data_IF_050838863519
#
_entry.id   IF_050838863519
#
_cell.length_a   1.000
_cell.length_b   1.000
_cell.length_c   1.000
_cell.angle_alpha   90.00
_cell.angle_beta   90.00
_cell.angle_gamma   90.00
#
_symmetry.space_group_name_H-M   'P 1'
#
loop_
_entity.id
_entity.type
_entity.pdbx_description
1 polymer ?
#
# COMPACT_ATOMS: atom_id res chain seq x y z
N UNK A 1 5.24 -5.95 11.38
CA UNK A 1 5.30 -4.84 11.61
C UNK A 1 4.04 -4.00 11.60
N UNK A 2 3.82 -3.34 12.81
CA UNK A 2 2.08 -2.78 12.27
C UNK A 2 2.20 -1.31 12.14
N UNK A 3 1.16 -1.46 11.11
CA UNK A 3 1.49 0.42 10.85
C UNK A 3 -0.12 1.01 10.85
N UNK A 4 -0.21 2.45 10.94
CA UNK A 4 -1.30 3.08 11.25
C UNK A 4 -1.87 3.77 10.28
N UNK A 5 -3.16 3.51 9.45
CA UNK A 5 -3.07 4.16 8.32
C UNK A 5 -4.64 5.01 8.92
N UNK A 6 -4.93 6.37 8.50
CA UNK A 6 -5.71 7.17 8.58
C UNK A 6 -5.95 7.86 7.36
N UNK A 7 -7.12 7.63 7.17
CA UNK A 7 -7.55 8.26 5.41
C UNK A 7 -7.94 9.61 5.46
N UNK A 8 -7.78 10.18 4.84
CA UNK A 8 -8.24 11.89 4.52
C UNK A 8 -9.41 11.99 4.78
N UNK A 9 -9.85 13.25 4.98
CA UNK A 9 -11.59 13.43 4.67
C UNK A 9 -11.45 14.07 3.25
N UNK A 10 -10.83 14.67 2.78
CA UNK A 10 -11.02 14.74 1.15
C UNK A 10 -9.88 13.82 0.60
N UNK A 11 -10.57 12.45 0.52
CA UNK A 11 -9.17 11.74 -0.74
C UNK A 11 -8.65 11.72 -1.69
N UNK A 12 -9.76 12.84 -2.65
CA UNK A 12 -9.05 12.85 -4.04
C UNK A 12 -8.01 13.95 -3.78
N UNK A 13 -7.75 15.00 -2.66
CA UNK A 13 -6.92 16.14 -3.07
C UNK A 13 -5.90 15.93 -1.89
N UNK A 14 -6.18 15.05 -0.71
CA UNK A 14 -5.10 14.75 0.13
C UNK A 14 -4.09 13.18 0.76
N UNK A 15 -3.28 13.45 0.90
CA UNK A 15 -2.85 11.80 1.07
C UNK A 15 -3.26 11.66 2.36
N UNK A 16 -3.27 10.01 2.74
CA UNK A 16 -3.13 9.27 3.93
C UNK A 16 -2.42 9.64 4.88
N UNK A 17 -2.54 9.98 5.72
CA UNK A 17 -1.66 10.01 7.19
C UNK A 17 -1.32 8.44 7.48
N UNK A 18 -0.23 8.26 6.98
CA UNK A 18 0.61 6.80 7.50
C UNK A 18 1.71 7.06 8.01
N UNK A 19 1.59 5.78 9.14
CA UNK A 19 2.53 6.26 10.24
C UNK A 19 3.53 4.18 10.96
N UNK A 20 4.48 4.18 11.00
CA UNK A 20 4.89 2.63 11.25
C UNK A 20 5.65 3.06 12.49
N UNK A 21 5.26 1.80 13.35
CA UNK A 21 5.77 1.77 14.83
C UNK A 21 7.43 1.74 14.74
N UNK A 22 8.03 1.28 13.78
CA UNK A 22 9.38 1.43 13.57
C UNK A 22 10.10 2.61 12.97
N UNK A 23 9.33 2.95 12.01
CA UNK A 23 9.93 4.71 11.28
C UNK A 23 9.29 5.81 11.62
N UNK A 24 8.30 5.81 12.30
CA UNK A 24 7.18 6.88 12.11
C UNK A 24 6.27 7.32 11.43
N UNK A 25 6.18 8.44 11.00
CA UNK A 25 5.31 9.23 9.90
C UNK A 25 6.39 9.49 8.78
N UNK A 26 5.24 9.32 7.86
CA UNK A 26 6.03 9.33 5.88
C UNK A 26 6.11 10.62 6.18
N UNK A 27 7.25 11.66 5.80
CA UNK A 27 6.84 12.63 5.85
C UNK A 27 6.11 13.14 4.32
N UNK A 28 5.44 12.53 3.58
CA UNK A 28 4.44 12.45 2.77
C UNK A 28 3.22 12.57 3.18
N UNK A 29 3.19 12.18 4.40
CA UNK A 29 1.64 11.56 4.54
C UNK A 29 0.31 12.69 4.80
N UNK A 30 -0.04 13.24 4.41
CA UNK A 30 -1.28 13.87 4.93
C UNK A 30 -0.90 15.27 4.09
N UNK A 31 -0.19 15.49 2.84
CA UNK A 31 0.39 16.37 2.75
C UNK A 31 -1.29 16.50 1.05
N UNK A 32 -1.04 17.42 0.84
CA UNK A 32 -1.94 18.08 -0.33
C UNK A 32 -1.40 17.71 -1.92
N UNK A 33 -2.33 17.01 -2.97
CA UNK A 33 -1.60 16.74 -4.20
C UNK A 33 -1.11 17.74 -5.09
N UNK A 34 -1.11 19.21 -4.20
CA UNK A 34 -0.34 20.19 -5.11
C UNK A 34 1.00 20.97 -4.35
N UNK A 35 0.80 20.01 -3.24
CA UNK A 35 2.53 19.87 -2.41
C UNK A 35 3.14 18.95 -2.73
N UNK A 36 2.56 17.97 -4.24
CA UNK A 36 3.58 16.77 -4.66
C UNK A 36 5.09 17.49 -5.02
N UNK A 37 5.75 17.09 -4.78
CA UNK A 37 7.21 17.10 -6.49
C UNK A 37 7.22 15.60 -6.69
N UNK A 38 7.96 15.93 -7.88
CA UNK A 38 7.91 14.17 -8.70
C UNK A 38 8.78 13.70 -7.86
N UNK A 39 9.67 13.64 -6.89
CA UNK A 39 10.00 13.07 -6.71
C UNK A 39 9.62 12.48 -4.96
N UNK A 40 8.34 13.50 -4.35
CA UNK A 40 7.66 12.91 -3.15
C UNK A 40 6.52 11.78 -4.13
N UNK A 41 5.98 11.96 -5.40
CA UNK A 41 4.89 11.45 -5.75
C UNK A 41 6.39 9.58 -6.23
N UNK A 42 7.55 9.85 -6.54
CA UNK A 42 8.20 8.28 -6.57
C UNK A 42 8.07 7.33 -5.22
N UNK A 43 8.58 8.55 -4.52
CA UNK A 43 8.67 7.94 -2.95
C UNK A 43 7.15 7.09 -2.69
N UNK A 44 6.39 7.87 -3.27
CA UNK A 44 4.49 7.35 -2.92
C UNK A 44 4.82 5.87 -3.47
N UNK A 45 5.05 5.98 -4.92
CA UNK A 45 4.91 4.83 -5.75
C UNK A 45 5.93 3.96 -5.02
N UNK A 46 7.33 4.28 -4.91
CA UNK A 46 8.13 2.88 -4.05
C UNK A 46 7.33 2.40 -2.95
N UNK A 47 6.66 3.11 -2.10
CA UNK A 47 5.84 2.67 -0.84
C UNK A 47 5.19 1.51 -1.71
N UNK A 48 3.91 2.00 -2.41
CA UNK A 48 2.94 1.40 -2.94
C UNK A 48 3.60 0.09 -3.21
N UNK A 49 4.58 0.19 -4.05
CA UNK A 49 4.69 -1.31 -4.34
C UNK A 49 5.28 -1.97 -3.41
N UNK A 50 6.60 -1.26 -2.45
CA UNK A 50 6.98 -2.35 -1.13
C UNK A 50 5.81 -2.67 -0.44
N UNK A 51 4.95 -2.15 0.14
CA UNK A 51 4.09 -2.21 1.37
C UNK A 51 2.97 -2.95 0.67
N UNK A 52 2.30 -2.57 -0.74
CA UNK A 52 1.80 -3.80 -0.98
C UNK A 52 2.19 -4.88 -1.43
N UNK A 53 3.24 -5.43 -1.97
CA UNK A 53 4.07 -6.58 -1.68
C UNK A 53 3.71 -7.29 -0.70
N UNK A 54 4.64 -7.08 0.53
CA UNK A 54 4.88 -7.11 1.73
C UNK A 54 3.31 -7.84 2.32
N UNK A 55 2.28 -6.83 2.22
CA UNK A 55 0.72 -7.24 2.74
C UNK A 55 0.53 -8.31 2.03
N UNK A 56 0.42 -8.27 0.50
CA UNK A 56 0.26 -9.82 0.26
C UNK A 56 0.89 -10.88 0.43
N UNK A 57 1.80 -10.88 0.57
CA UNK A 57 2.75 -11.93 0.90
C UNK A 57 2.33 -12.51 2.72
N UNK A 58 2.40 -11.28 3.34
CA UNK A 58 1.66 -11.80 4.71
C UNK A 58 0.59 -12.78 4.73
N UNK A 59 -0.47 -11.94 4.26
CA UNK A 59 -1.67 -12.12 3.76
C UNK A 59 -2.53 -13.66 3.43
N UNK A 60 -1.14 -14.05 2.48
CA UNK A 60 -1.60 -15.24 1.83
C UNK A 60 -1.05 -16.74 2.38
N UNK A 61 -0.85 -16.18 4.06
CA UNK A 61 -0.36 -17.29 4.79
C UNK A 61 -1.72 -17.18 5.96
N UNK A 62 -3.03 -16.92 5.87
CA UNK A 62 -3.95 -16.46 6.60
C UNK A 62 -5.40 -17.27 5.99
N UNK A 63 -5.11 -18.43 5.80
CA UNK A 63 -5.16 -19.39 5.01
C UNK A 63 -7.10 -19.57 5.03
N UNK A 64 -7.61 -18.91 6.14
CA UNK A 64 -9.00 -19.06 6.05
C UNK A 64 -10.42 -18.43 6.13
N UNK A 65 -9.14 -16.57 5.88
CA UNK A 65 -10.65 -15.56 5.53
C UNK A 65 -10.45 -15.41 4.13
N UNK A 66 -11.34 -15.16 3.43
CA UNK A 66 -11.72 -14.47 1.90
C UNK A 66 -11.35 -12.87 2.06
N UNK A 67 -11.42 -13.01 3.25
CA UNK A 67 -10.68 -11.28 3.25
C UNK A 67 -9.93 -10.74 2.71
N UNK A 68 -9.79 -10.52 1.64
CA UNK A 68 -8.14 -9.55 1.19
C UNK A 68 -9.02 -8.47 1.17
N UNK A 69 -7.83 -7.26 2.32
CA UNK A 69 -7.66 -6.18 1.67
C UNK A 69 -6.87 -5.24 0.97
N UNK A 70 -7.33 -5.52 -0.24
CA UNK A 70 -6.63 -5.62 -1.61
C UNK A 70 -6.56 -3.82 -1.70
N UNK A 71 -7.31 -3.41 -1.49
CA UNK A 71 -7.84 -1.75 -1.87
C UNK A 71 -6.62 -0.61 -0.94
N UNK A 72 -5.75 -1.28 -0.36
CA UNK A 72 -4.61 -0.45 0.09
C UNK A 72 -5.03 0.93 0.98
N UNK A 73 -4.06 1.91 1.39
CA UNK A 73 -4.39 3.44 1.87
C UNK A 73 -4.63 3.99 0.58
N UNK A 74 -4.57 4.15 -0.31
CA UNK A 74 -4.61 5.15 -1.16
C UNK A 74 -6.08 5.05 -2.31
N UNK A 75 -6.60 6.04 -2.65
CA UNK A 75 -8.27 5.92 -3.48
C UNK A 75 -7.96 5.55 -4.86
N UNK A 76 -8.89 5.01 -5.59
CA UNK A 76 -8.48 5.19 -7.06
C UNK A 76 -8.38 6.37 -7.90
N UNK A 77 -8.55 7.52 -7.33
CA UNK A 77 -8.79 8.91 -7.98
C UNK A 77 -7.87 9.72 -7.79
N UNK A 78 -6.49 9.39 -6.49
CA UNK A 78 -5.59 10.02 -6.16
C UNK A 78 -4.47 9.74 -7.13
N UNK A 79 -3.98 10.92 -7.92
CA UNK A 79 -2.45 10.83 -8.97
C UNK A 79 -3.07 9.96 -10.30
N UNK A 80 -4.09 10.24 -10.65
CA UNK A 80 -4.74 9.34 -11.50
C UNK A 80 -4.83 7.94 -11.62
N UNK A 81 -4.95 7.65 -10.33
CA UNK A 81 -4.57 6.62 -9.92
C UNK A 81 -3.45 5.35 -9.62
N UNK A 82 -2.51 6.44 -10.02
CA UNK A 82 -1.43 5.74 -10.00
C UNK A 82 -0.92 4.67 -8.80
N UNK A 83 -0.88 5.77 -7.59
CA UNK A 83 -0.68 4.85 -6.09
C UNK A 83 -1.12 3.55 -6.13
N UNK A 84 -2.58 3.44 -5.84
CA UNK A 84 -3.92 2.55 -5.96
C UNK A 84 -3.54 1.06 -6.64
N UNK A 85 -3.10 1.55 -8.13
CA UNK A 85 -2.90 0.54 -9.33
C UNK A 85 -1.31 -0.30 -8.65
N UNK A 86 -0.39 0.68 -8.29
CA UNK A 86 0.85 0.35 -8.03
C UNK A 86 0.49 -1.10 -6.91
N UNK A 87 -0.10 -0.46 -5.87
CA UNK A 87 -0.31 -1.28 -4.64
C UNK A 87 -1.01 -2.13 -4.69
N UNK A 88 -1.83 -2.30 -5.82
CA UNK A 88 -2.63 -3.81 -6.08
C UNK A 88 -2.18 -4.65 -6.93
N UNK A 89 -1.42 -4.13 -7.82
CA UNK A 89 -0.26 -4.96 -8.69
C UNK A 89 0.43 -5.68 -8.09
N UNK A 90 1.36 -4.62 -6.89
CA UNK A 90 2.06 -5.43 -6.29
C UNK A 90 1.71 -6.54 -4.62
N UNK A 91 0.55 -5.72 -4.57
CA UNK A 91 -0.13 -6.74 -3.56
C UNK A 91 -0.70 -8.98 -4.38
N UNK A 92 -1.07 -8.46 -5.50
CA UNK A 92 -1.35 -9.57 -5.79
C UNK A 92 0.09 -10.12 -6.56
N UNK A 93 1.04 -9.40 -6.63
CA UNK A 93 2.07 -10.18 -6.97
C UNK A 93 2.98 -10.80 -5.12
N UNK A 94 3.05 -10.50 -4.70
CA UNK A 94 3.29 -11.11 -3.13
C UNK A 94 2.45 -12.16 -2.81
N UNK A 95 1.08 -11.54 -3.11
CA UNK A 95 -0.29 -13.10 -2.40
C UNK A 95 0.23 -14.57 -3.47
N UNK A 96 0.50 -14.34 -4.55
CA UNK A 96 0.90 -14.94 -5.35
C UNK A 96 2.54 -15.93 -5.59
N UNK A 97 3.32 -15.11 -5.22
CA UNK A 97 4.59 -15.47 -5.26
C UNK A 97 4.09 -16.23 -3.46
N UNK A 98 3.86 -16.23 -2.74
CA UNK A 98 3.81 -16.76 -1.52
C UNK A 98 2.90 -18.30 -1.64
N UNK A 99 1.88 -18.21 -2.05
CA UNK A 99 1.50 -19.36 -2.80
C UNK A 99 1.91 -19.82 -3.46
N UNK A 100 2.70 -19.66 -4.42
CA UNK A 100 3.85 -20.58 -5.07
C UNK A 100 4.79 -20.95 -4.05
N UNK A 101 5.69 -20.06 -3.19
CA UNK A 101 6.32 -20.71 -2.37
C UNK A 101 6.06 -21.91 -1.67
N UNK A 102 4.71 -21.78 -1.19
CA UNK A 102 4.53 -22.88 -0.40
C UNK A 102 3.70 -23.83 -0.43
N UNK A 103 3.25 -23.99 -2.18
CA UNK A 103 3.24 -25.30 -2.76
C UNK A 103 4.23 -26.16 -3.04
N UNK A 104 5.77 -25.78 -3.20
CA UNK A 104 7.15 -26.70 -3.13
C UNK A 104 7.17 -27.01 -1.57
N UNK A 105 6.54 -26.66 -1.12
CA UNK A 105 7.02 -27.07 0.52
C UNK A 105 6.07 -28.21 0.79
N UNK A 106 5.03 -28.24 -0.14
CA UNK A 106 4.40 -30.07 -0.02
C UNK A 106 4.44 -30.86 -0.13
#
# INVERSE_FOLDING_TARGET
MGSLIIAAKDTTNTLPHISFNATGTEYWSGLHVSELTPEIIADILHFSESEGYRKGWNEANWTDRDICYRDGPFPPDLLDGAPYRAWVESYDNGYKDRRSSSAFHR
#
